data_IF_414324545392
#
_entry.id   IF_414324545392
#
_cell.length_a   1.000
_cell.length_b   1.000
_cell.length_c   1.000
_cell.angle_alpha   90.00
_cell.angle_beta   90.00
_cell.angle_gamma   90.00
#
_symmetry.space_group_name_H-M   'P 1'
#
loop_
_entity.id
_entity.type
_entity.pdbx_description
1 polymer ?
#
# COMPACT_ATOMS: atom_id res chain seq x y z
N UNK A 1 26.48 4.87 35.26
CA UNK A 1 26.58 4.52 33.52
C UNK A 1 25.38 3.75 33.34
N UNK A 2 23.91 3.88 33.12
CA UNK A 2 22.92 3.45 33.17
C UNK A 2 22.69 3.09 31.34
N UNK A 3 22.50 2.41 30.77
CA UNK A 3 22.07 1.97 29.53
C UNK A 3 21.12 1.86 29.47
N UNK A 4 20.56 2.45 28.02
CA UNK A 4 18.99 3.11 27.49
C UNK A 4 18.60 1.75 27.15
N UNK A 5 17.46 1.79 28.17
CA UNK A 5 16.11 0.60 28.01
C UNK A 5 15.60 0.83 26.73
N UNK A 6 15.64 0.36 25.58
CA UNK A 6 15.17 -0.24 24.64
C UNK A 6 13.73 -1.40 25.14
N UNK A 7 12.54 0.56 24.77
CA UNK A 7 10.90 0.09 25.49
C UNK A 7 10.73 -0.72 23.98
N UNK A 8 10.70 -2.51 24.27
CA UNK A 8 9.87 -3.12 23.19
C UNK A 8 8.63 -2.90 23.44
N UNK A 9 7.74 -2.32 22.09
CA UNK A 9 6.36 -2.11 22.44
C UNK A 9 5.77 -3.45 22.23
N UNK A 10 4.57 -4.01 22.89
CA UNK A 10 4.10 -5.52 22.99
C UNK A 10 3.23 -5.62 22.05
N UNK A 11 3.91 -5.89 21.01
CA UNK A 11 3.03 -6.03 19.72
C UNK A 11 3.17 -8.12 19.83
N UNK A 12 1.45 -7.98 20.49
CA UNK A 12 1.11 -9.98 20.08
C UNK A 12 0.07 -9.87 21.19
N UNK A 13 -1.10 -9.86 21.00
CA UNK A 13 -2.68 -10.61 21.26
C UNK A 13 -3.84 -10.19 20.52
N UNK A 14 -3.86 -8.92 19.53
CA UNK A 14 -5.11 -8.38 19.59
C UNK A 14 -6.16 -8.89 18.13
N UNK A 15 -5.81 -9.67 17.71
CA UNK A 15 -6.33 -10.66 16.11
C UNK A 15 -7.67 -11.58 16.29
N UNK A 16 -9.01 -10.68 16.18
CA UNK A 16 -10.13 -11.59 15.99
C UNK A 16 -10.64 -11.50 14.32
N UNK A 17 -10.71 -12.86 13.70
CA UNK A 17 -11.53 -12.90 12.61
C UNK A 17 -13.07 -12.95 12.77
N UNK A 18 -13.85 -12.00 12.60
CA UNK A 18 -15.00 -12.15 12.07
C UNK A 18 -14.82 -12.58 11.22
N UNK A 19 -16.41 -13.43 10.80
CA UNK A 19 -16.52 -14.08 9.95
C UNK A 19 -18.30 -13.62 9.63
N UNK A 20 -18.59 -12.52 8.51
CA UNK A 20 -19.97 -12.47 8.82
C UNK A 20 -20.73 -12.26 6.95
N UNK A 21 -21.37 -13.80 7.64
CA UNK A 21 -22.32 -13.69 5.95
C UNK A 21 -23.30 -12.71 6.14
N UNK A 22 -23.18 -11.55 5.26
CA UNK A 22 -24.24 -10.60 5.15
C UNK A 22 -24.71 -11.13 3.57
N UNK A 23 -26.02 -10.97 3.73
CA UNK A 23 -26.32 -11.31 1.88
C UNK A 23 -27.24 -9.99 1.58
N UNK A 24 -26.72 -9.14 1.44
CA UNK A 24 -26.84 -8.15 0.99
C UNK A 24 -26.27 -7.30 -0.50
N UNK A 25 -26.67 -7.65 -1.64
CA UNK A 25 -26.18 -7.57 -3.09
C UNK A 25 -25.13 -8.74 -3.56
N UNK A 26 -25.63 -10.14 -3.12
CA UNK A 26 -24.74 -11.01 -4.07
C UNK A 26 -23.69 -11.66 -3.67
N UNK A 27 -23.09 -10.66 -2.78
CA UNK A 27 -21.94 -11.48 -2.04
C UNK A 27 -22.08 -12.25 -0.72
N UNK A 28 -21.47 -13.91 -0.89
CA UNK A 28 -22.31 -14.69 0.04
C UNK A 28 -21.53 -15.02 1.25
N UNK A 29 -19.87 -14.34 1.14
CA UNK A 29 -19.18 -14.70 2.38
C UNK A 29 -17.78 -13.61 2.36
N UNK A 30 -17.96 -12.73 3.94
CA UNK A 30 -17.27 -11.85 4.03
C UNK A 30 -16.47 -11.78 4.81
N UNK A 31 -15.09 -11.82 4.93
CA UNK A 31 -14.13 -12.06 5.99
C UNK A 31 -13.29 -10.70 6.09
N UNK A 32 -13.39 -10.42 7.66
CA UNK A 32 -13.09 -9.29 8.31
C UNK A 32 -12.26 -9.42 9.25
N UNK A 33 -10.95 -8.70 8.72
CA UNK A 33 -9.44 -8.53 9.94
C UNK A 33 -9.79 -7.22 10.56
N UNK A 34 -9.86 -7.30 11.67
CA UNK A 34 -10.26 -5.71 12.69
C UNK A 34 -9.13 -6.16 14.28
N UNK A 35 -9.19 -5.13 14.50
CA UNK A 35 -8.61 -5.45 16.15
C UNK A 35 -9.39 -5.63 16.73
N UNK A 36 -8.61 -6.11 17.84
CA UNK A 36 -9.59 -6.71 18.96
C UNK A 36 -10.54 -5.54 19.94
N UNK A 37 -9.66 -4.50 20.15
CA UNK A 37 -9.89 -3.83 21.08
C UNK A 37 -10.59 -3.03 20.94
N UNK A 38 -11.20 -2.74 19.97
CA UNK A 38 -12.19 -1.90 19.84
C UNK A 38 -13.81 -2.34 19.76
N UNK A 39 -13.49 -4.11 19.14
CA UNK A 39 -15.23 -4.54 19.09
C UNK A 39 -16.05 -4.33 18.59
N UNK A 40 -16.50 -2.54 18.17
CA UNK A 40 -17.08 -2.08 17.34
C UNK A 40 -16.59 -2.68 15.49
N UNK A 41 -17.32 -2.58 14.35
CA UNK A 41 -17.10 -2.53 13.48
C UNK A 41 -16.18 -1.53 12.66
N UNK A 42 -15.80 -0.94 13.53
CA UNK A 42 -15.45 0.68 12.70
C UNK A 42 -14.55 0.99 12.03
N UNK A 43 -13.37 0.02 12.30
CA UNK A 43 -12.18 -0.27 11.27
C UNK A 43 -11.78 -1.17 10.61
N UNK A 44 -12.44 -1.81 9.57
CA UNK A 44 -11.85 -2.92 8.64
C UNK A 44 -10.25 -3.23 8.23
N UNK A 45 -9.83 -3.89 8.70
CA UNK A 45 -8.17 -3.93 8.29
C UNK A 45 -8.34 -4.55 6.88
N UNK A 46 -8.85 -5.26 6.80
CA UNK A 46 -8.90 -5.93 5.51
C UNK A 46 -10.14 -6.84 5.29
N UNK A 47 -11.14 -6.86 4.19
CA UNK A 47 -11.94 -7.18 4.13
C UNK A 47 -12.30 -8.62 2.33
N UNK A 48 -12.25 -9.83 2.56
CA UNK A 48 -12.14 -10.82 1.74
C UNK A 48 -13.66 -10.94 1.05
N UNK A 49 -13.85 -10.80 -0.36
CA UNK A 49 -14.77 -11.67 -0.43
C UNK A 49 -14.56 -13.11 -1.48
N UNK A 50 -14.83 -13.74 -0.43
CA UNK A 50 -14.64 -15.33 -0.83
C UNK A 50 -14.80 -16.02 -2.07
N UNK A 51 -15.98 -15.21 -2.38
CA UNK A 51 -16.76 -16.18 -3.46
C UNK A 51 -15.51 -15.13 -5.12
N UNK A 52 -14.96 -14.02 -4.65
CA UNK A 52 -14.51 -13.11 -5.56
C UNK A 52 -13.42 -12.46 -5.33
N UNK A 53 -12.26 -13.72 -4.87
CA UNK A 53 -10.96 -12.91 -4.47
C UNK A 53 -10.63 -11.87 -4.62
N UNK A 54 -10.44 -11.50 -6.27
CA UNK A 54 -10.03 -10.72 -7.24
C UNK A 54 -10.27 -9.58 -7.26
N UNK A 55 -11.99 -9.23 -6.98
CA UNK A 55 -12.33 -7.92 -7.04
C UNK A 55 -12.43 -7.51 -5.36
N UNK A 56 -11.44 -6.10 -5.04
CA UNK A 56 -11.19 -5.52 -4.38
C UNK A 56 -12.72 -4.95 -3.35
N UNK A 57 -12.92 -5.15 -2.56
CA UNK A 57 -13.90 -4.33 -1.73
C UNK A 57 -13.42 -3.24 -1.76
N UNK A 58 -12.12 -2.64 -0.68
CA UNK A 58 -11.99 -1.46 -0.55
C UNK A 58 -11.48 -0.69 -1.85
N UNK A 59 -11.78 0.53 -2.02
CA UNK A 59 -11.54 1.61 -3.30
C UNK A 59 -10.00 1.79 -3.10
N UNK A 60 -9.16 1.93 -1.95
CA UNK A 60 -7.74 2.14 -2.16
C UNK A 60 -6.68 1.00 -2.68
N UNK A 61 -7.53 -0.39 -2.36
CA UNK A 61 -6.66 -1.75 -3.38
C UNK A 61 -6.93 -1.30 -4.55
N UNK A 62 -8.15 -1.32 -5.47
CA UNK A 62 -8.03 -0.60 -7.11
C UNK A 62 -7.38 0.47 -6.92
N UNK A 63 -7.65 1.84 -6.34
CA UNK A 63 -6.29 2.35 -6.75
C UNK A 63 -4.78 2.57 -6.84
N UNK A 64 -4.51 1.06 -6.02
CA UNK A 64 -2.91 0.72 -6.71
C UNK A 64 -2.68 0.08 -7.31
N UNK A 65 -3.47 -0.51 -8.05
CA UNK A 65 -3.68 -1.10 -9.58
C UNK A 65 -2.98 -0.17 -10.50
N UNK A 66 -3.49 0.86 -10.32
CA UNK A 66 -3.16 2.29 -11.12
C UNK A 66 -1.51 2.33 -11.19
N UNK A 67 -0.96 1.73 -10.24
CA UNK A 67 0.63 1.37 -10.55
C UNK A 67 1.23 0.58 -11.85
N UNK A 68 0.47 -0.18 -12.47
CA UNK A 68 0.48 -0.54 -13.87
C UNK A 68 0.18 -0.02 -14.87
N UNK A 69 -0.24 1.43 -14.71
CA UNK A 69 -0.03 2.46 -15.74
C UNK A 69 1.64 2.65 -16.13
N UNK A 70 2.19 2.67 -15.52
CA UNK A 70 3.64 2.91 -15.21
C UNK A 70 4.91 1.52 -15.58
N UNK A 71 4.20 0.47 -15.06
CA UNK A 71 4.69 -0.67 -15.24
C UNK A 71 3.53 -2.04 -15.15
N UNK A 72 3.20 -2.01 -16.76
CA UNK A 72 2.15 -3.17 -17.33
C UNK A 72 2.36 -4.95 -16.89
N UNK A 73 3.90 -5.09 -16.62
CA UNK A 73 4.25 -6.19 -17.09
C UNK A 73 5.69 -6.71 -15.90
N UNK A 74 5.36 -6.44 -14.85
CA UNK A 74 6.41 -6.44 -13.49
C UNK A 74 6.47 -7.98 -13.25
N UNK A 75 7.61 -7.90 -12.99
CA UNK A 75 8.68 -9.26 -13.07
C UNK A 75 8.71 -9.56 -11.24
N UNK A 76 9.21 -8.27 -10.40
CA UNK A 76 9.95 -8.55 -9.19
C UNK A 76 8.71 -7.42 -8.54
N UNK A 77 8.12 -7.70 -7.75
CA UNK A 77 6.86 -7.16 -7.02
C UNK A 77 7.56 -7.10 -5.16
N UNK A 78 7.66 -5.92 -4.58
CA UNK A 78 7.34 -6.04 -3.06
C UNK A 78 6.56 -5.33 -2.35
N UNK A 79 6.07 -5.65 -1.47
CA UNK A 79 5.00 -5.58 -0.88
C UNK A 79 5.31 -5.22 0.76
N UNK A 80 4.89 -4.18 1.20
CA UNK A 80 5.32 -3.48 3.20
C UNK A 80 3.69 -3.75 3.59
N UNK A 81 3.65 -4.40 4.05
CA UNK A 81 2.16 -4.73 4.91
C UNK A 81 1.60 -6.20 3.80
N UNK A 82 1.55 -7.45 4.58
CA UNK A 82 0.65 -8.56 3.90
C UNK A 82 -0.86 -8.75 4.23
N UNK A 83 -1.17 -7.91 5.43
CA UNK A 83 -2.51 -7.94 5.70
C UNK A 83 -2.98 -9.13 5.46
N UNK A 84 -4.12 -8.72 4.82
CA UNK A 84 -5.54 -9.80 4.48
C UNK A 84 -4.98 -10.90 3.13
N UNK A 85 -3.57 -9.77 2.79
CA UNK A 85 -3.19 -10.79 1.12
C UNK A 85 -3.87 -10.51 -0.01
N UNK A 86 -4.85 -9.36 0.09
CA UNK A 86 -5.60 -9.40 -1.33
C UNK A 86 -4.64 -8.91 -2.46
N UNK A 87 -4.06 -7.89 -1.86
CA UNK A 87 -3.52 -7.05 -2.85
C UNK A 87 -1.72 -8.07 -3.60
N UNK A 88 -1.16 -8.85 -2.47
CA UNK A 88 -0.36 -9.85 -3.28
C UNK A 88 -0.95 -11.10 -3.94
N UNK A 89 -2.48 -11.44 -3.25
CA UNK A 89 -3.17 -12.53 -4.37
C UNK A 89 -3.71 -12.23 -5.74
N UNK A 90 -3.98 -10.77 -5.65
CA UNK A 90 -4.24 -9.93 -6.84
C UNK A 90 -2.62 -10.45 -7.47
N UNK A 91 -1.63 -9.30 -7.57
CA UNK A 91 -0.43 -9.34 -8.33
C UNK A 91 0.02 -10.87 -8.73
N UNK A 92 -0.22 -11.95 -7.72
CA UNK A 92 0.23 -13.39 -7.90
C UNK A 92 -0.68 -14.17 -8.82
N UNK A 93 -2.05 -13.66 -8.74
CA UNK A 93 -2.86 -14.52 -9.79
C UNK A 93 -2.64 -13.60 -11.17
N UNK A 94 -2.85 -12.27 -11.47
CA UNK A 94 -3.03 -11.90 -12.92
C UNK A 94 -1.17 -11.48 -13.38
N UNK A 95 -0.26 -11.52 -12.68
CA UNK A 95 1.40 -12.22 -13.20
C UNK A 95 1.86 -13.05 -12.76
N UNK A 96 1.22 -14.32 -13.54
CA UNK A 96 1.53 -15.73 -13.58
C UNK A 96 3.32 -15.97 -13.13
N UNK A 97 4.59 -14.83 -14.06
CA UNK A 97 5.50 -14.88 -13.78
C UNK A 97 6.51 -14.35 -12.91
N UNK A 98 5.50 -13.46 -11.96
CA UNK A 98 5.53 -12.70 -11.15
C UNK A 98 6.43 -13.20 -9.84
N UNK A 99 7.62 -12.76 -9.50
CA UNK A 99 7.97 -13.05 -7.90
C UNK A 99 7.53 -11.88 -7.19
N UNK A 100 6.42 -12.02 -5.96
CA UNK A 100 6.02 -11.12 -5.18
C UNK A 100 6.88 -11.54 -3.85
N UNK A 101 7.38 -10.73 -3.52
CA UNK A 101 7.74 -10.64 -1.83
C UNK A 101 7.34 -9.14 -1.23
N UNK A 102 6.22 -10.32 0.21
CA UNK A 102 5.82 -9.39 1.09
C UNK A 102 6.65 -9.34 2.33
N UNK A 103 6.73 -8.31 3.17
CA UNK A 103 6.71 -7.92 4.69
C UNK A 103 5.64 -7.73 5.64
N UNK A 104 5.70 -8.63 6.38
CA UNK A 104 4.61 -8.20 7.60
C UNK A 104 5.20 -8.53 8.92
N UNK A 105 5.15 -7.54 10.29
CA UNK A 105 5.44 -7.43 11.26
C UNK A 105 4.96 -8.09 12.09
N UNK A 106 3.45 -8.65 11.91
CA UNK A 106 2.33 -9.60 12.55
C UNK A 106 2.05 -10.77 11.57
N UNK A 107 3.01 -12.16 12.37
CA UNK A 107 3.15 -13.21 11.80
C UNK A 107 1.26 -13.71 12.24
N UNK A 108 0.68 -13.40 13.03
CA UNK A 108 -0.72 -14.03 13.38
C UNK A 108 -1.80 -13.26 11.72
N UNK A 109 -1.15 -12.09 11.87
CA UNK A 109 -2.26 -11.25 10.25
C UNK A 109 -1.85 -12.58 9.15
N UNK A 110 -0.47 -12.77 8.96
CA UNK A 110 -0.20 -13.72 8.09
C UNK A 110 -1.00 -15.03 7.87
N UNK A 111 -0.73 -15.67 8.97
CA UNK A 111 -1.43 -16.79 9.84
C UNK A 111 -2.93 -16.79 9.29
N UNK A 112 -3.30 -15.51 9.98
CA UNK A 112 -4.90 -15.36 10.03
C UNK A 112 -5.21 -15.67 7.79
N UNK A 113 -4.45 -14.46 7.05
CA UNK A 113 -4.67 -14.96 5.78
C UNK A 113 -4.61 -16.09 5.25
N UNK A 114 -3.94 -17.13 5.60
CA UNK A 114 -3.58 -18.31 5.05
C UNK A 114 -4.96 -19.21 5.22
N UNK A 115 -4.94 -19.36 6.80
CA UNK A 115 -5.95 -20.13 7.17
C UNK A 115 -7.86 -19.74 6.71
N UNK A 116 -7.84 -18.30 6.57
CA UNK A 116 -8.87 -18.01 6.66
C UNK A 116 -9.75 -17.08 5.56
N UNK A 117 -8.63 -16.97 4.97
CA UNK A 117 -8.89 -16.23 3.29
C UNK A 117 -8.48 -16.88 2.49
N UNK A 118 -7.31 -18.35 2.69
CA UNK A 118 -7.41 -19.11 1.23
C UNK A 118 -5.74 -19.11 1.15
N UNK A 119 -5.27 -17.71 1.38
CA UNK A 119 -3.99 -17.36 0.59
C UNK A 119 -2.90 -18.46 0.68
N UNK A 120 -2.28 -19.06 -0.29
CA UNK A 120 -1.04 -19.71 -0.90
C UNK A 120 -0.08 -19.27 -0.53
N UNK A 121 0.85 -19.41 -0.35
CA UNK A 121 2.09 -19.32 -0.33
C UNK A 121 3.23 -20.00 -1.04
N UNK A 122 3.77 -19.88 -2.17
CA UNK A 122 4.67 -20.48 -2.68
C UNK A 122 6.16 -20.18 -3.02
N UNK A 123 6.81 -20.72 -4.45
CA UNK A 123 7.69 -19.97 -4.46
C UNK A 123 7.86 -18.63 -5.03
N UNK A 124 6.70 -17.98 -5.50
CA UNK A 124 6.22 -16.94 -6.09
C UNK A 124 5.96 -15.72 -5.57
N UNK A 125 5.35 -16.15 -4.66
CA UNK A 125 4.53 -15.44 -3.32
C UNK A 125 4.77 -15.72 -1.97
N UNK A 126 5.85 -15.02 -1.14
CA UNK A 126 6.56 -15.30 0.04
C UNK A 126 6.40 -14.24 0.82
N UNK A 127 6.36 -14.27 1.62
CA UNK A 127 6.29 -13.36 3.28
C UNK A 127 7.31 -13.80 4.37
N UNK A 128 7.83 -12.38 3.97
CA UNK A 128 8.88 -12.45 5.48
C UNK A 128 8.52 -11.65 6.96
N UNK A 129 8.71 -12.24 7.90
CA UNK A 129 7.84 -11.99 9.17
C UNK A 129 9.20 -11.18 9.76
N UNK A 130 8.98 -9.76 9.40
CA UNK A 130 10.24 -9.01 9.41
C UNK A 130 9.74 -7.54 9.13
N UNK A 131 10.26 -6.24 9.67
CA UNK A 131 9.87 -4.34 9.55
C UNK A 131 10.43 -4.75 7.72
N UNK A 132 9.30 -4.05 6.70
CA UNK A 132 9.66 -3.89 5.82
C UNK A 132 10.81 -2.91 4.84
N UNK A 133 11.02 -2.17 5.77
CA UNK A 133 12.08 -1.74 5.65
C UNK A 133 13.18 -1.71 5.96
N UNK A 134 13.49 -2.37 6.73
CA UNK A 134 14.53 -3.23 7.62
C UNK A 134 14.87 -4.45 6.91
N UNK A 135 13.94 -5.17 6.21
CA UNK A 135 14.13 -6.03 5.05
C UNK A 135 14.66 -5.42 3.50
N UNK A 136 13.88 -4.49 3.33
CA UNK A 136 14.92 -3.77 2.20
C UNK A 136 16.16 -2.68 2.29
N UNK A 137 16.51 -3.00 3.22
CA UNK A 137 17.74 -2.30 3.73
C UNK A 137 18.59 -3.64 3.67
N UNK A 138 18.25 -4.54 4.68
CA UNK A 138 19.46 -5.86 4.74
C UNK A 138 19.38 -6.59 3.20
N UNK A 139 18.66 -6.48 2.09
CA UNK A 139 18.35 -7.40 1.39
C UNK A 139 19.83 -7.20 0.55
N UNK A 140 20.56 -8.22 0.04
CA UNK A 140 22.15 -8.59 0.04
C UNK A 140 22.18 -8.31 -1.99
N UNK A 141 21.00 -9.11 -2.66
CA UNK A 141 20.38 -9.33 -3.76
C UNK A 141 20.26 -8.27 -4.68
N UNK A 142 21.19 -8.50 -5.60
CA UNK A 142 21.39 -7.26 -6.86
C UNK A 142 19.59 -6.97 -7.37
N UNK A 143 19.37 -7.59 -7.48
CA UNK A 143 17.14 -7.71 -7.89
C UNK A 143 16.53 -6.17 -7.72
N UNK A 144 16.47 -6.47 -8.41
CA UNK A 144 15.49 -4.51 -8.52
C UNK A 144 14.20 -4.84 -8.90
N UNK A 145 13.10 -4.43 -7.80
CA UNK A 145 11.63 -4.54 -7.94
C UNK A 145 11.04 -3.26 -9.32
N UNK A 146 10.28 -3.87 -9.74
CA UNK A 146 9.25 -3.21 -10.81
C UNK A 146 8.25 -2.61 -9.88
N UNK A 147 8.11 -3.28 -8.96
CA UNK A 147 7.14 -2.27 -8.19
C UNK A 147 7.19 -2.52 -6.56
N UNK A 148 7.01 -1.34 -5.83
CA UNK A 148 7.55 -1.33 -4.43
C UNK A 148 5.44 -0.72 -3.92
N UNK A 149 4.86 -1.42 -3.12
CA UNK A 149 4.14 -1.09 -2.45
C UNK A 149 4.16 -0.96 -1.18
N UNK A 150 3.63 0.43 -0.68
CA UNK A 150 3.45 0.48 0.85
C UNK A 150 1.98 0.77 1.42
N UNK A 151 1.78 -0.53 2.07
CA UNK A 151 0.34 -0.72 2.27
C UNK A 151 0.40 -1.34 3.97
N UNK A 152 0.79 -0.42 5.04
CA UNK A 152 1.23 -0.48 5.98
C UNK A 152 0.72 0.24 7.25
N UNK A 153 0.07 -0.47 8.22
CA UNK A 153 -1.10 0.50 9.38
C UNK A 153 -0.95 -0.31 10.72
N UNK A 154 -0.70 0.59 11.14
CA UNK A 154 -1.13 0.20 13.03
C UNK A 154 -3.13 0.57 12.75
N UNK A 155 -3.35 -0.67 14.04
CA UNK A 155 -4.70 -0.97 14.11
C UNK A 155 -5.47 0.24 14.90
N UNK A 156 -4.45 1.39 14.71
CA UNK A 156 -4.94 3.05 15.31
C UNK A 156 -4.96 3.27 14.01
N UNK A 157 -5.37 3.02 12.72
CA UNK A 157 -5.33 3.77 11.52
C UNK A 157 -4.22 4.86 11.09
N UNK A 158 -3.01 4.46 11.46
CA UNK A 158 -1.63 5.52 11.30
C UNK A 158 -0.59 4.26 10.51
N UNK A 159 -0.20 4.89 9.98
CA UNK A 159 0.90 4.83 9.02
C UNK A 159 2.32 4.48 9.83
N UNK A 160 3.29 3.70 9.86
CA UNK A 160 4.87 4.23 10.55
C UNK A 160 5.31 5.04 9.85
N UNK A 161 6.11 5.98 10.65
CA UNK A 161 6.78 7.30 10.68
C UNK A 161 7.58 6.88 9.63
N UNK A 162 8.80 5.65 9.88
CA UNK A 162 9.39 5.15 9.17
C UNK A 162 9.78 4.74 7.62
N UNK A 163 8.17 4.81 7.69
CA UNK A 163 7.88 4.53 6.07
C UNK A 163 7.40 6.11 5.23
N UNK A 164 7.52 6.73 5.60
CA UNK A 164 7.14 7.90 5.41
C UNK A 164 8.19 9.36 4.84
N UNK A 165 9.75 8.84 5.34
CA UNK A 165 10.59 9.39 5.31
C UNK A 165 11.26 10.13 4.22
N UNK A 166 12.20 10.71 3.58
CA UNK A 166 12.79 11.04 2.57
C UNK A 166 14.11 9.98 2.71
N UNK A 167 14.60 9.53 3.62
CA UNK A 167 15.46 8.11 3.41
C UNK A 167 14.69 6.96 3.17
N UNK A 168 13.70 6.86 3.78
CA UNK A 168 12.58 5.38 3.40
C UNK A 168 12.24 5.93 2.27
N UNK A 169 12.15 6.98 1.51
CA UNK A 169 11.91 6.63 0.03
C UNK A 169 13.22 6.70 -1.27
N UNK A 170 13.84 7.55 -0.49
CA UNK A 170 15.48 7.19 -1.03
C UNK A 170 15.89 5.00 -1.08
N UNK A 171 16.06 5.01 -0.19
CA UNK A 171 15.91 3.19 -0.04
C UNK A 171 15.11 2.54 -1.18
N UNK A 172 13.88 3.15 -0.90
CA UNK A 172 12.74 2.27 -2.27
C UNK A 172 13.61 2.86 -3.23
N UNK A 173 13.25 4.01 -3.82
CA UNK A 173 13.75 4.38 -4.98
C UNK A 173 15.76 3.50 -5.71
N UNK A 174 16.44 3.42 -4.47
CA UNK A 174 17.98 2.61 -4.76
C UNK A 174 17.40 0.98 -5.25
N UNK A 175 16.37 0.59 -4.64
CA UNK A 175 15.99 -0.83 -5.11
C UNK A 175 14.65 -0.89 -5.72
N UNK A 176 14.53 0.44 -6.24
CA UNK A 176 13.61 0.05 -8.07
C UNK A 176 14.61 0.06 -9.16
N UNK A 177 13.98 -0.51 -9.91
CA UNK A 177 13.96 -1.00 -11.40
C UNK A 177 13.83 0.06 -11.91
N UNK A 178 14.90 0.64 -13.42
CA UNK A 178 15.25 2.19 -14.11
C UNK A 178 13.77 2.14 -14.45
N UNK A 179 12.65 1.45 -14.77
CA UNK A 179 11.34 1.58 -14.96
C UNK A 179 10.22 1.26 -13.40
N UNK A 180 10.73 1.13 -12.49
CA UNK A 180 9.95 0.79 -11.33
C UNK A 180 9.25 2.07 -10.72
N UNK A 181 7.88 1.53 -9.98
CA UNK A 181 7.19 2.87 -9.66
C UNK A 181 6.79 2.21 -8.27
N UNK A 182 7.04 3.33 -7.35
CA UNK A 182 6.40 3.02 -5.98
C UNK A 182 4.45 3.43 -5.58
N UNK A 183 3.90 2.39 -5.44
CA UNK A 183 2.60 3.07 -4.49
C UNK A 183 2.35 2.95 -3.44
N UNK A 184 1.53 4.29 -2.83
CA UNK A 184 1.96 4.37 -1.05
C UNK A 184 0.33 4.43 -0.38
N UNK A 185 -0.17 3.69 0.00
CA UNK A 185 -1.18 3.81 0.34
C UNK A 185 -0.96 5.23 1.89
N UNK A 186 -1.56 6.41 1.58
CA UNK A 186 -1.73 7.27 2.75
C UNK A 186 -3.68 7.45 3.16
N UNK A 187 -3.68 7.14 4.31
CA UNK A 187 -4.99 7.21 4.81
C UNK A 187 -4.49 8.09 6.54
N UNK A 188 -4.34 9.21 6.06
CA UNK A 188 -4.24 10.16 7.38
C UNK A 188 -4.94 11.69 6.80
N UNK A 189 -4.97 12.78 7.43
CA UNK A 189 -5.53 13.97 7.56
C UNK A 189 -4.78 14.76 6.74
N UNK A 190 -5.52 15.37 5.54
CA UNK A 190 -5.02 16.00 4.51
C UNK A 190 -3.68 16.61 3.83
N UNK A 191 -3.17 17.14 5.52
CA UNK A 191 -2.27 18.04 5.55
C UNK A 191 -0.95 16.80 5.88
N UNK A 192 -1.24 16.11 6.64
CA UNK A 192 -0.23 14.40 6.86
C UNK A 192 -0.21 14.12 5.26
N UNK A 193 -1.14 13.93 4.33
CA UNK A 193 -1.05 13.34 3.06
C UNK A 193 -0.06 14.16 2.13
N UNK A 194 -0.64 15.34 1.82
CA UNK A 194 0.37 16.81 1.42
C UNK A 194 1.78 16.63 1.66
N UNK A 195 2.11 16.41 3.31
CA UNK A 195 3.07 16.31 3.23
C UNK A 195 3.98 14.91 3.48
N UNK A 196 3.63 14.22 3.20
CA UNK A 196 3.97 12.46 2.28
C UNK A 196 4.10 12.63 1.28
N UNK A 197 3.11 13.47 0.11
CA UNK A 197 3.69 13.85 -0.79
C UNK A 197 4.68 14.93 -1.43
N UNK A 198 4.82 15.51 -0.62
CA UNK A 198 5.98 16.57 -0.58
C UNK A 198 7.22 15.77 -0.37
N UNK A 199 7.23 14.75 0.66
CA UNK A 199 8.68 14.04 0.71
C UNK A 199 8.71 12.93 -0.61
N UNK A 200 7.60 12.40 -1.37
CA UNK A 200 8.21 11.88 -2.08
C UNK A 200 8.44 12.82 -3.24
N UNK A 201 7.98 13.37 -3.35
CA UNK A 201 8.34 14.53 -4.53
C UNK A 201 9.97 15.15 -4.59
N UNK A 202 10.55 14.79 -3.52
CA UNK A 202 12.01 15.17 -3.01
C UNK A 202 12.81 14.22 -3.75
N UNK A 203 12.39 13.10 -3.68
CA UNK A 203 12.80 11.94 -4.05
C UNK A 203 12.72 11.19 -5.66
N UNK A 204 11.72 11.12 -6.11
CA UNK A 204 10.99 11.15 -7.94
C UNK A 204 10.87 12.24 -8.40
N UNK A 205 11.00 12.17 -9.58
CA UNK A 205 10.78 13.28 -10.24
C UNK A 205 9.25 13.28 -10.85
N UNK A 206 8.32 12.16 -10.61
CA UNK A 206 6.87 12.31 -10.76
C UNK A 206 6.30 11.95 -9.02
N UNK A 207 5.27 12.42 -8.90
CA UNK A 207 4.21 12.07 -8.33
C UNK A 207 2.70 12.04 -8.65
N UNK A 208 2.03 11.58 -8.76
CA UNK A 208 0.63 11.33 -8.92
C UNK A 208 -0.25 11.17 -7.48
N UNK A 209 -1.28 11.51 -7.34
CA UNK A 209 -2.15 11.06 -6.33
C UNK A 209 -3.93 10.82 -7.03
N UNK A 210 -4.14 9.48 -6.16
CA UNK A 210 -5.27 9.19 -6.57
C UNK A 210 -6.59 9.52 -5.14
N UNK A 211 -7.02 10.52 -4.69
CA UNK A 211 -7.87 10.82 -3.57
C UNK A 211 -9.06 10.03 -3.81
N UNK A 212 -9.25 9.41 -2.65
CA UNK A 212 -10.15 8.48 -2.35
C UNK A 212 -11.20 9.39 -0.84
N UNK A 213 -12.15 8.24 -0.52
CA UNK A 213 -12.84 8.92 0.62
C UNK A 213 -12.67 8.78 1.41
N UNK A 214 -13.15 9.42 2.76
CA UNK A 214 -12.42 9.55 4.20
C UNK A 214 -10.99 9.21 4.70
N UNK A 215 -10.21 10.54 3.53
CA UNK A 215 -8.88 10.61 4.05
C UNK A 215 -7.70 9.56 3.37
N UNK A 216 -8.51 8.58 2.71
CA UNK A 216 -7.20 7.79 2.05
C UNK A 216 -6.89 8.29 0.48
N UNK A 217 -5.87 7.77 0.41
CA UNK A 217 -4.88 8.38 -0.65
C UNK A 217 -4.10 7.05 -1.27
N UNK A 218 -3.98 7.14 -2.66
CA UNK A 218 -2.61 6.58 -3.15
C UNK A 218 -2.13 7.45 -3.77
N UNK A 219 -0.66 7.37 -3.45
CA UNK A 219 0.75 7.89 -3.73
C UNK A 219 0.72 7.37 -4.86
N UNK A 220 1.37 7.46 -6.48
CA UNK A 220 2.30 6.91 -7.46
C UNK A 220 3.32 7.60 -7.45
N UNK A 221 4.83 7.41 -7.32
CA UNK A 221 5.60 8.01 -7.82
C UNK A 221 6.63 6.64 -8.38
N UNK A 222 7.34 7.91 -9.52
CA UNK A 222 8.29 7.34 -10.56
C UNK A 222 9.31 8.12 -11.25
N UNK A 223 10.51 7.91 -11.79
CA UNK A 223 10.93 9.28 -12.95
C UNK A 223 11.07 8.40 -14.13
N UNK A 224 10.05 7.61 -14.97
CA UNK A 224 9.38 7.52 -15.84
C UNK A 224 9.11 8.51 -16.66
N UNK A 225 8.97 8.81 -17.69
CA UNK A 225 8.46 10.08 -18.67
C UNK A 225 6.90 10.19 -18.18
N UNK A 226 6.93 11.98 -18.46
CA UNK A 226 5.56 12.00 -18.15
C UNK A 226 4.37 11.65 -19.01
N UNK A 227 3.51 11.34 -18.51
CA UNK A 227 2.00 10.45 -19.34
C UNK A 227 1.19 11.68 -19.49
N UNK A 228 0.29 12.06 -20.04
CA UNK A 228 -0.81 13.06 -20.41
C UNK A 228 -1.75 11.96 -19.96
N UNK A 229 -3.44 12.61 -19.73
CA UNK A 229 -4.46 12.75 -19.55
C UNK A 229 -4.79 11.03 -20.46
N UNK A 230 -4.68 11.44 -21.53
CA UNK A 230 -5.27 10.20 -22.83
C UNK A 230 -4.45 9.07 -22.64
N UNK A 231 -2.55 9.35 -22.66
CA UNK A 231 -1.79 7.99 -22.69
C UNK A 231 -2.59 7.56 -21.11
N UNK A 232 -2.42 8.26 -19.80
CA UNK A 232 -3.22 7.65 -19.01
C UNK A 232 -4.26 6.51 -18.98
N UNK A 233 -5.43 7.00 -19.20
CA UNK A 233 -6.65 6.57 -19.71
C UNK A 233 -6.22 5.31 -20.56
N UNK A 234 -5.79 5.71 -22.04
CA UNK A 234 -5.72 4.73 -22.64
C UNK A 234 -5.16 3.11 -22.19
N UNK A 235 -4.02 3.39 -21.03
CA UNK A 235 -3.36 2.34 -20.87
C UNK A 235 -3.62 1.75 -19.48
N UNK A 236 -4.87 2.46 -18.97
CA UNK A 236 -6.11 2.05 -17.57
C UNK A 236 -6.70 0.79 -18.96
N UNK A 237 -6.80 1.77 -20.11
CA UNK A 237 -8.30 0.37 -20.99
C UNK A 237 -7.24 -0.55 -21.02
N UNK A 238 -6.35 -0.50 -21.41
CA UNK A 238 -5.83 -1.98 -22.09
C UNK A 238 -5.63 -2.92 -20.87
N UNK A 239 -4.88 -2.38 -19.88
CA UNK A 239 -5.10 -2.96 -18.26
C UNK A 239 -5.97 -3.47 -18.23
N UNK A 240 -7.21 -3.24 -18.03
CA UNK A 240 -8.10 -3.55 -17.56
C UNK A 240 -8.80 -4.56 -18.85
N UNK A 241 -8.41 -4.61 -20.23
CA UNK A 241 -9.23 -5.35 -20.69
C UNK A 241 -8.26 -6.54 -21.03
N UNK A 242 -6.77 -6.39 -20.99
CA UNK A 242 -5.88 -7.51 -20.63
C UNK A 242 -6.06 -8.67 -19.65
N UNK A 243 -6.19 -7.71 -18.63
CA UNK A 243 -6.55 -8.77 -16.80
C UNK A 243 -7.86 -9.15 -16.83
N UNK A 244 -8.61 -8.84 -17.94
CA UNK A 244 -10.42 -8.92 -17.70
C UNK A 244 -10.69 -8.04 -15.99
N UNK A 245 -10.53 -7.29 -15.86
CA UNK A 245 -10.36 -6.86 -13.96
C UNK A 245 -12.23 -6.53 -13.45
N UNK A 246 -12.38 -7.10 -12.45
CA UNK A 246 -13.94 -6.76 -11.75
C UNK A 246 -14.20 -5.47 -11.71
N UNK A 247 -13.51 -4.58 -11.75
CA UNK A 247 -13.43 -3.04 -11.15
C UNK A 247 -13.25 -2.27 -12.29
N UNK A 248 -13.64 -1.25 -12.75
CA UNK A 248 -13.01 -0.08 -14.00
C UNK A 248 -11.87 0.43 -13.31
N UNK A 249 -11.07 0.18 -13.87
CA UNK A 249 -9.24 1.03 -13.39
C UNK A 249 -9.32 2.53 -14.38
N UNK A 250 -10.52 2.80 -14.98
CA UNK A 250 -10.36 3.48 -16.21
C UNK A 250 -11.15 4.89 -15.59
N UNK A 251 -12.37 4.68 -14.22
CA UNK A 251 -12.84 5.14 -13.68
C UNK A 251 -11.98 5.68 -12.30
N UNK A 252 -10.55 4.63 -12.09
CA UNK A 252 -9.86 5.06 -11.14
C UNK A 252 -9.05 6.49 -11.34
N UNK A 253 -8.85 6.37 -13.05
CA UNK A 253 -7.82 7.12 -13.74
C UNK A 253 -8.75 9.33 -13.40
N UNK A 254 -9.69 9.01 -13.30
CA UNK A 254 -10.54 10.00 -13.08
C UNK A 254 -10.11 10.65 -11.76
N UNK A 255 -10.04 9.85 -10.45
CA UNK A 255 -9.51 10.85 -9.32
C UNK A 255 -8.13 10.83 -9.55
N UNK A 256 -7.37 10.20 -10.32
CA UNK A 256 -5.76 10.48 -10.95
C UNK A 256 -5.67 12.04 -11.26
N UNK A 257 -4.64 12.46 -9.83
CA UNK A 257 -4.13 13.90 -10.25
C UNK A 257 -2.75 13.87 -10.18
N UNK A 258 -1.76 15.03 -10.97
CA UNK A 258 -0.46 15.52 -10.42
C UNK A 258 -0.21 16.06 -9.38
N UNK A 259 0.62 15.90 -8.24
CA UNK A 259 0.76 15.62 -7.23
C UNK A 259 0.60 17.46 -6.93
N UNK A 260 1.11 18.33 -7.91
CA UNK A 260 0.82 19.55 -7.72
C UNK A 260 -0.41 20.30 -7.35
N UNK A 261 -1.46 19.38 -7.60
CA UNK A 261 -3.00 19.78 -7.59
C UNK A 261 -3.54 19.38 -6.01
N UNK A 262 -2.81 18.31 -5.65
CA UNK A 262 -3.53 18.19 -4.52
C UNK A 262 -2.84 19.34 -3.37
N UNK A 263 -1.28 19.31 -3.86
CA UNK A 263 -0.31 20.01 -2.84
C UNK A 263 -1.18 22.00 -2.63
N UNK A 264 -1.50 22.23 -3.36
CA UNK A 264 -2.16 23.45 -4.24
C UNK A 264 -3.45 23.32 -3.39
N UNK A 265 -4.27 22.33 -3.18
CA UNK A 265 -5.65 22.38 -2.65
C UNK A 265 -5.50 22.54 -0.65
N UNK A 266 -3.99 22.09 -0.49
CA UNK A 266 -4.02 22.51 1.18
C UNK A 266 -2.88 24.14 1.52
N UNK A 267 -3.65 24.60 2.32
CA UNK A 267 -3.36 25.95 2.37
C UNK A 267 -2.34 25.83 3.59
N UNK A 268 -1.15 26.38 2.65
CA UNK A 268 0.11 26.43 3.23
C UNK A 268 1.04 25.68 3.05
N UNK A 269 0.79 25.02 1.98
CA UNK A 269 1.57 23.10 1.82
C UNK A 269 2.91 23.87 1.95
N UNK A 270 3.65 24.77 1.57
CA UNK A 270 4.97 24.71 1.09
C UNK A 270 5.08 25.26 2.78
N UNK A 271 4.47 25.83 3.47
CA UNK A 271 4.83 25.69 5.17
C UNK A 271 5.39 24.02 5.92
N UNK A 272 4.83 22.91 5.19
CA UNK A 272 4.35 21.77 5.46
C UNK A 272 5.94 21.11 5.52
N UNK A 273 6.01 20.56 6.40
CA UNK A 273 7.63 20.13 6.87
C UNK A 273 7.57 18.71 6.25
N UNK A 274 8.74 18.18 5.37
CA UNK A 274 9.51 17.10 4.89
C UNK A 274 9.70 16.16 5.80
N UNK A 275 9.50 15.05 5.93
CA UNK A 275 9.50 14.13 6.86
C UNK A 275 10.94 13.92 6.63
N UNK A 276 11.65 13.82 7.71
CA UNK A 276 12.43 12.78 7.59
C UNK A 276 13.06 11.80 8.90
N UNK A 277 14.35 11.09 8.57
CA UNK A 277 14.61 10.17 10.05
C UNK A 277 15.15 11.10 11.15
N UNK A 278 15.48 12.40 11.19
CA UNK A 278 15.62 13.15 12.08
C UNK A 278 15.22 13.76 13.71
N UNK A 279 13.67 13.12 12.55
CA UNK A 279 12.64 14.17 13.87
C UNK A 279 11.18 13.50 13.31
N UNK A 280 10.41 12.48 14.22
CA UNK A 280 9.43 12.88 14.07
C UNK A 280 8.64 13.84 14.29
N UNK A 281 7.60 15.07 13.18
CA UNK A 281 6.68 15.95 13.91
C UNK A 281 5.92 15.66 15.01
N UNK A 282 5.96 16.65 15.77
CA UNK A 282 4.74 16.92 17.43
C UNK A 282 3.25 16.11 16.95
N UNK A 283 3.11 15.51 17.69
CA UNK A 283 1.18 14.67 17.28
C UNK A 283 1.21 13.96 16.13
N UNK A 284 2.06 13.27 16.02
CA UNK A 284 1.93 11.91 14.52
C UNK A 284 1.26 11.20 14.96
N UNK A 285 1.52 10.76 16.28
CA UNK A 285 0.50 9.61 16.93
C UNK A 285 -1.02 9.83 17.52
N UNK A 286 -1.21 11.27 17.41
CA UNK A 286 -2.18 11.80 18.23
C UNK A 286 -3.97 11.76 17.15
#
# INVERSE_FOLDING_TARGET
>A
MASPTTRRHPISRNFRRQLHSSQKNQIRTVAVLADRSTLTTNVAQSIFDLNNPLNFIFPYAKAIVLALIWQSQPKNIYIIGFGGGSIPQFFHHYFPDATIECTDIDRTIVAVAQKYFGIQLDDRLKVAIQDGRDYLAEKISATKYDIIIVDAGFGSGYMPYRLVTQEFYQLCKSRLSNSGVIAVHLFHKQDFNAAAVKTLQSVFARVYTCNLAEGNSIAIATNLPLLDKNEIFFKAEIIQDFHNLEFSLTEQTQQLKNAAQLLESVANWEALPMFTDAAMPPGYLD
#
